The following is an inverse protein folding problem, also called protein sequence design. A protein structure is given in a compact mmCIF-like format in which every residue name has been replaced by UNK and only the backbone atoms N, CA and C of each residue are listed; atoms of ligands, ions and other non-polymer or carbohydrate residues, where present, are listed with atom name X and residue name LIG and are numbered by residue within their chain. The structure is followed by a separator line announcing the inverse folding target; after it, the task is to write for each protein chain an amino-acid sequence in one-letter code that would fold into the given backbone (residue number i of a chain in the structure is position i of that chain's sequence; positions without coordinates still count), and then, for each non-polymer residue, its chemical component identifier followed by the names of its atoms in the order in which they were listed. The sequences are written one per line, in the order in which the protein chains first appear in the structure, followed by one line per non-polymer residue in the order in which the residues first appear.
data_IF_807467642838
#
_entry.id   IF_807467642838
#
_cell.length_a   1.000
_cell.length_b   1.000
_cell.length_c   1.000
_cell.angle_alpha   90.00
_cell.angle_beta   90.00
_cell.angle_gamma   90.00
#
_symmetry.space_group_name_H-M   'P 1'
#
loop_
_entity.id
_entity.type
_entity.pdbx_description
1 polymer ?
#
# COMPACT_ATOMS: atom_id res chain seq x y z
N UNK A 1 -32.13 29.54 -18.60
CA UNK A 1 -32.21 28.91 -17.93
C UNK A 1 -31.32 27.74 -18.83
N UNK A 2 -30.22 26.47 -18.11
CA UNK A 2 -29.64 25.20 -18.33
C UNK A 2 -28.77 25.51 -17.52
N UNK A 3 -28.83 24.93 -16.31
CA UNK A 3 -27.75 24.19 -15.81
C UNK A 3 -26.91 23.15 -15.79
N UNK A 4 -25.54 23.34 -16.94
CA UNK A 4 -25.03 22.23 -17.16
C UNK A 4 -24.40 21.62 -15.78
N UNK A 5 -24.39 20.49 -14.82
CA UNK A 5 -23.97 20.43 -13.84
C UNK A 5 -22.34 20.08 -13.93
N UNK A 6 -21.79 21.10 -13.65
CA UNK A 6 -19.92 20.93 -13.96
C UNK A 6 -19.71 20.10 -12.17
N UNK A 7 -20.06 18.88 -12.57
CA UNK A 7 -18.93 18.06 -11.54
C UNK A 7 -18.79 16.54 -12.01
N UNK A 8 -17.80 16.58 -11.72
CA UNK A 8 -16.52 15.43 -11.75
C UNK A 8 -15.10 15.76 -11.86
N UNK A 9 -14.51 16.52 -10.75
CA UNK A 9 -13.34 15.97 -10.86
C UNK A 9 -13.21 15.44 -9.15
N UNK A 10 -14.67 13.67 -8.68
CA UNK A 10 -13.92 13.57 -7.45
C UNK A 10 -13.34 12.64 -7.40
N UNK A 11 -12.68 11.59 -8.17
CA UNK A 11 -12.02 10.89 -8.40
C UNK A 11 -10.39 11.36 -8.10
N UNK A 12 -10.11 12.37 -7.58
CA UNK A 12 -8.88 12.51 -7.14
C UNK A 12 -8.58 13.07 -5.67
N UNK A 13 -9.98 12.70 -4.62
CA UNK A 13 -10.03 13.44 -3.81
C UNK A 13 -9.20 12.12 -2.31
N UNK A 14 -8.94 10.98 -3.27
CA UNK A 14 -8.90 9.86 -2.18
C UNK A 14 -7.17 9.26 -2.49
N UNK A 15 -6.48 10.09 -2.77
CA UNK A 15 -5.18 10.15 -2.46
C UNK A 15 -4.67 10.80 -0.89
N UNK A 16 -5.29 11.18 -0.43
CA UNK A 16 -5.31 12.16 0.82
C UNK A 16 -4.39 11.48 1.84
N UNK A 17 -3.86 10.60 1.58
CA UNK A 17 -2.52 9.84 2.46
C UNK A 17 -1.18 9.48 1.73
N UNK A 18 -0.12 9.99 2.19
CA UNK A 18 0.76 10.14 1.46
C UNK A 18 1.28 8.48 1.23
N UNK A 19 1.73 8.06 0.47
CA UNK A 19 1.88 6.58 0.05
C UNK A 19 2.99 5.60 1.48
N UNK A 20 2.78 5.67 1.71
CA UNK A 20 3.89 5.22 3.04
C UNK A 20 4.61 4.26 2.57
N UNK A 21 6.10 4.67 2.94
CA UNK A 21 7.22 4.65 2.36
C UNK A 21 7.86 3.02 2.82
N UNK A 22 9.04 2.26 2.04
CA UNK A 22 9.54 0.96 2.99
C UNK A 22 9.94 1.09 4.24
N UNK A 23 10.47 2.19 4.30
CA UNK A 23 10.55 2.11 6.27
C UNK A 23 9.72 2.84 7.22
N UNK A 24 8.46 3.30 6.76
CA UNK A 24 7.68 3.59 7.56
C UNK A 24 6.47 1.99 7.86
N UNK A 25 6.80 1.28 7.04
CA UNK A 25 6.07 0.13 7.08
C UNK A 25 6.90 -1.11 7.55
N UNK A 26 8.21 -0.95 7.78
CA UNK A 26 9.28 -1.69 8.12
C UNK A 26 9.05 -1.23 9.93
N UNK A 27 8.92 0.31 10.35
CA UNK A 27 8.63 0.53 11.44
C UNK A 27 7.26 0.70 12.29
N UNK A 28 6.62 0.20 11.49
CA UNK A 28 4.98 0.06 11.93
C UNK A 28 4.46 -1.21 10.97
N UNK A 29 4.56 -2.55 11.91
CA UNK A 29 3.73 -3.63 11.21
C UNK A 29 2.30 -3.83 10.88
N UNK A 30 1.92 -2.74 12.13
CA UNK A 30 0.29 -3.16 11.63
C UNK A 30 -0.44 -1.91 10.64
N UNK A 31 0.53 -0.90 10.34
CA UNK A 31 0.30 -0.36 8.90
C UNK A 31 0.64 -1.11 7.58
N UNK A 32 2.10 -1.73 7.98
CA UNK A 32 2.01 -2.68 6.66
C UNK A 32 1.16 -3.98 6.60
N UNK A 33 0.35 -4.60 7.83
CA UNK A 33 -0.94 -5.66 7.92
C UNK A 33 -1.68 -4.27 6.83
N UNK A 34 -2.53 -4.00 7.46
CA UNK A 34 -3.37 -2.97 7.22
C UNK A 34 -3.50 -3.07 5.44
N UNK A 35 -2.10 -2.42 4.87
CA UNK A 35 -2.11 -1.81 3.43
C UNK A 35 -1.65 -2.83 2.62
N UNK A 36 -1.06 -4.32 3.15
CA UNK A 36 -0.99 -5.60 2.70
C UNK A 36 -2.66 -5.79 2.08
N UNK A 37 -3.46 -5.92 3.64
CA UNK A 37 -5.02 -6.36 3.41
C UNK A 37 -5.57 -5.63 1.89
N UNK A 38 -5.21 -4.39 1.74
CA UNK A 38 -6.08 -3.49 1.37
C UNK A 38 -5.28 -3.63 -0.31
N UNK A 39 -3.97 -3.78 -0.65
CA UNK A 39 -3.85 -4.38 -1.25
C UNK A 39 -3.91 -5.97 -2.41
N UNK A 40 -4.12 -6.49 -1.18
CA UNK A 40 -5.33 -7.78 -1.39
C UNK A 40 -6.21 -8.11 -1.64
N UNK A 41 -7.04 -7.12 -1.23
CA UNK A 41 -8.13 -6.70 -1.86
C UNK A 41 -8.73 -5.93 -2.65
N UNK A 42 -7.65 -5.53 -3.16
CA UNK A 42 -7.92 -4.36 -4.85
C UNK A 42 -7.73 -5.81 -5.64
N UNK A 43 -6.64 -5.94 -5.52
CA UNK A 43 -6.13 -8.01 -6.23
C UNK A 43 -7.32 -8.70 -6.63
N UNK A 44 -8.22 -8.85 -5.00
CA UNK A 44 -9.35 -9.78 -5.26
C UNK A 44 -10.54 -9.22 -6.42
N UNK A 45 -10.66 -8.01 -6.00
CA UNK A 45 -11.60 -7.03 -6.72
C UNK A 45 -11.20 -6.88 -8.41
N UNK A 46 -9.86 -7.24 -8.54
CA UNK A 46 -9.67 -7.05 -10.20
C UNK A 46 -9.15 -5.61 -10.43
N UNK A 47 -8.97 -4.71 -9.13
CA UNK A 47 -8.28 -3.63 -9.64
C UNK A 47 -6.56 -3.51 -9.45
N UNK A 48 -6.37 -2.47 -10.25
CA UNK A 48 -4.56 -2.37 -10.01
C UNK A 48 -3.88 -2.68 -8.50
N UNK A 49 -3.20 -3.46 -8.48
CA UNK A 49 -2.86 -4.00 -7.10
C UNK A 49 -1.11 -3.42 -7.30
N UNK A 50 -0.70 -2.86 -8.38
CA UNK A 50 0.60 -2.19 -8.76
C UNK A 50 0.73 -0.79 -8.56
N UNK A 51 0.12 -0.31 -7.27
CA UNK A 51 0.31 1.08 -6.62
C UNK A 51 1.97 0.91 -6.03
N UNK A 52 2.30 2.74 -6.13
CA UNK A 52 3.28 2.33 -5.58
C UNK A 52 2.96 1.97 -3.87
N UNK A 53 2.28 1.85 -3.38
CA UNK A 53 1.87 1.58 -1.74
C UNK A 53 2.12 0.21 -1.56
N UNK A 54 1.06 -0.51 -3.01
CA UNK A 54 1.54 -2.43 -2.65
C UNK A 54 3.34 -2.57 -2.74
N UNK A 55 3.49 -2.07 -4.22
CA UNK A 55 5.36 -2.35 -3.85
C UNK A 55 6.10 -1.67 -2.82
N UNK A 56 5.81 -1.14 -2.16
CA UNK A 56 6.33 -0.41 -0.57
C UNK A 56 6.45 -1.47 0.31
N UNK A 57 4.89 -1.81 0.06
CA UNK A 57 4.12 -3.01 1.82
C UNK A 57 5.36 -4.28 0.76
N UNK A 58 4.86 -4.69 -0.30
CA UNK A 58 5.66 -5.82 -0.35
C UNK A 58 6.99 -6.03 -0.26
N UNK A 59 7.97 -4.95 -0.41
CA UNK A 59 9.45 -4.61 -0.28
C UNK A 59 9.35 -4.74 1.00
N UNK A 60 8.85 -4.04 2.12
CA UNK A 60 8.99 -4.05 3.42
C UNK A 60 9.05 -5.28 4.37
N UNK A 61 7.59 -6.16 4.09
CA UNK A 61 7.79 -7.37 4.25
C UNK A 61 9.07 -8.07 3.73
N UNK A 62 9.53 -8.34 2.75
CA UNK A 62 10.94 -8.72 2.18
C UNK A 62 11.62 -8.65 2.90
N UNK A 63 11.77 -7.25 3.38
CA UNK A 63 13.61 -6.83 3.94
C UNK A 63 13.56 -7.37 5.60
N UNK A 64 12.00 -7.48 6.10
CA UNK A 64 11.62 -7.95 7.36
C UNK A 64 12.10 -9.68 6.84
N UNK A 65 11.73 -10.25 6.14
CA UNK A 65 11.90 -11.75 6.30
C UNK A 65 13.04 -11.89 5.99
N UNK A 66 14.31 -11.20 5.32
CA UNK A 66 15.51 -11.58 4.85
C UNK A 66 16.39 -11.01 6.12
N UNK A 67 15.91 -10.36 7.13
CA UNK A 67 16.51 -9.84 8.34
C UNK A 67 16.29 -11.46 9.22
N UNK A 68 15.18 -11.68 9.17
CA UNK A 68 14.48 -12.87 10.45
C UNK A 68 15.31 -14.33 9.57
N UNK A 69 15.34 -14.53 8.31
CA UNK A 69 16.08 -15.23 7.60
C UNK A 69 17.68 -15.38 8.10
N UNK A 70 18.17 -14.52 7.83
CA UNK A 70 19.33 -14.08 7.86
C UNK A 70 19.79 -14.49 9.73
N UNK A 71 18.94 -14.07 10.66
CA UNK A 71 18.98 -14.30 11.92
C UNK A 71 19.09 -16.00 12.52
N UNK A 72 18.14 -16.22 11.14
CA UNK A 72 17.70 -18.01 11.81
C UNK A 72 19.05 -18.81 11.35
N UNK A 73 19.67 -18.55 9.65
CA UNK A 73 20.24 -19.41 9.34
C UNK A 73 21.96 -19.03 9.66
N UNK A 74 22.28 -18.28 10.50
CA UNK A 74 23.67 -17.35 10.64
C UNK A 74 23.79 -17.76 12.46
N UNK A 75 22.62 -18.52 12.61
CA UNK A 75 23.62 -18.82 13.75
C UNK A 75 23.74 -20.58 13.96
#
# INVERSE_FOLDING_TARGET
MKKIIGILPLVFALTACGTPSVEDLIDDPELLTDVLAECTAKLMKGEDSKTQECKNAAEAQKQILNNVMKGLLGN
#
